data_IF_484988105466
#
_entry.id   IF_484988105466
#
_cell.length_a   1.000
_cell.length_b   1.000
_cell.length_c   1.000
_cell.angle_alpha   90.00
_cell.angle_beta   90.00
_cell.angle_gamma   90.00
#
_symmetry.space_group_name_H-M   'P 1'
#
loop_
_entity.id
_entity.type
_entity.pdbx_description
1 polymer ?
#
# COMPACT_ATOMS: atom_id res chain seq x y z
N UNK A 1 7.89 -1.12 13.41
CA UNK A 1 7.95 -0.20 12.15
C UNK A 1 7.54 -0.73 10.59
N UNK A 2 6.92 0.23 10.18
CA UNK A 2 6.86 -0.14 8.83
C UNK A 2 7.94 -0.44 7.85
N UNK A 3 8.48 -1.23 6.97
CA UNK A 3 9.38 -1.23 6.26
C UNK A 3 10.71 -1.36 7.26
N UNK A 4 10.13 -2.08 8.28
CA UNK A 4 11.67 -2.88 8.78
C UNK A 4 11.96 -4.25 8.22
N UNK A 5 13.12 -4.78 7.76
CA UNK A 5 12.89 -6.82 7.77
C UNK A 5 11.92 -7.33 8.24
N UNK A 6 11.46 -8.55 7.38
CA UNK A 6 10.44 -8.77 7.47
C UNK A 6 10.31 -10.35 6.38
N UNK A 7 9.50 -10.97 6.87
CA UNK A 7 9.02 -12.61 5.77
C UNK A 7 9.35 -12.20 4.27
N UNK A 8 10.81 -11.85 3.85
CA UNK A 8 11.11 -12.10 2.27
C UNK A 8 11.11 -10.75 1.69
N UNK A 9 10.70 -9.75 2.94
CA UNK A 9 11.11 -8.15 2.53
C UNK A 9 12.68 -7.84 3.21
N UNK A 10 13.32 -7.19 2.59
CA UNK A 10 14.96 -6.87 3.18
C UNK A 10 14.93 -5.76 4.48
N UNK A 11 13.72 -5.07 4.50
CA UNK A 11 13.89 -3.55 4.58
C UNK A 11 13.97 -2.53 3.16
N UNK A 12 13.68 -1.28 3.78
CA UNK A 12 14.26 -0.02 2.58
C UNK A 12 15.27 -0.45 2.09
N UNK A 13 15.55 -0.34 0.55
CA UNK A 13 16.54 -0.15 -0.18
C UNK A 13 18.03 0.39 0.52
N UNK A 14 17.57 1.37 0.55
CA UNK A 14 18.31 2.38 1.40
C UNK A 14 17.84 2.85 2.69
N UNK A 15 18.37 2.82 4.15
CA UNK A 15 18.03 3.37 5.44
C UNK A 15 17.43 4.68 5.54
N UNK A 16 17.28 5.35 4.51
CA UNK A 16 17.26 6.54 4.30
C UNK A 16 15.79 6.70 3.69
N UNK A 17 15.45 5.80 2.86
CA UNK A 17 13.92 5.72 2.31
C UNK A 17 12.75 5.02 2.89
N UNK A 18 13.73 4.48 4.20
CA UNK A 18 12.23 4.02 5.35
C UNK A 18 11.01 4.73 5.72
N UNK A 19 11.99 6.49 6.05
CA UNK A 19 10.85 7.47 6.99
C UNK A 19 9.98 8.03 5.54
N UNK A 20 10.39 8.27 4.75
CA UNK A 20 9.19 8.67 3.56
C UNK A 20 8.74 7.46 2.76
N UNK A 21 9.04 6.22 2.78
CA UNK A 21 8.19 5.04 2.12
C UNK A 21 7.29 5.11 3.40
N UNK A 22 7.26 5.00 4.98
CA UNK A 22 6.13 4.87 5.80
C UNK A 22 5.87 6.35 5.71
N UNK A 23 5.87 7.21 5.39
CA UNK A 23 5.20 8.53 5.21
C UNK A 23 3.98 8.53 4.70
N UNK A 24 4.66 8.25 3.55
CA UNK A 24 3.33 7.69 2.57
C UNK A 24 2.47 6.81 2.47
N UNK A 25 2.59 6.11 3.22
CA UNK A 25 1.74 4.80 3.34
C UNK A 25 0.60 5.20 4.59
N UNK A 26 1.30 5.85 5.89
CA UNK A 26 0.99 6.63 6.96
C UNK A 26 -0.15 7.79 6.48
N UNK A 27 0.22 8.52 5.46
CA UNK A 27 -0.65 9.67 4.91
C UNK A 27 -2.02 8.70 4.14
N UNK A 28 -2.00 7.91 3.12
CA UNK A 28 -2.95 7.48 3.07
C UNK A 28 -3.63 6.51 3.68
N UNK A 29 -3.42 6.27 4.50
CA UNK A 29 -3.89 6.00 5.91
C UNK A 29 -5.17 6.45 6.57
N UNK A 30 -4.29 7.56 6.31
CA UNK A 30 -5.02 8.96 7.13
C UNK A 30 -6.00 9.48 6.67
N UNK A 31 -6.07 9.56 5.09
CA UNK A 31 -6.30 10.44 4.17
C UNK A 31 -8.06 9.43 3.67
N UNK A 32 -7.92 7.65 3.64
CA UNK A 32 -9.01 7.36 3.26
C UNK A 32 -9.78 6.91 5.01
N UNK A 33 -9.04 7.21 5.92
CA UNK A 33 -9.90 7.54 7.18
C UNK A 33 -10.35 9.03 7.55
N UNK A 34 -10.26 9.51 7.31
CA UNK A 34 -10.81 11.14 6.88
C UNK A 34 -12.07 10.82 5.90
N UNK A 35 -12.17 9.99 5.21
CA UNK A 35 -13.25 10.16 3.85
C UNK A 35 -14.81 10.45 4.89
N UNK A 36 -15.47 10.83 3.76
CA UNK A 36 -17.00 10.55 4.65
C UNK A 36 -17.47 9.15 4.41
N UNK A 37 -18.04 8.79 5.45
CA UNK A 37 -19.20 7.51 4.76
C UNK A 37 -20.32 7.75 3.87
N UNK A 38 -21.10 6.72 2.98
CA UNK A 38 -20.04 5.71 3.33
C UNK A 38 -18.86 5.75 2.16
N UNK A 39 -18.20 4.89 2.16
CA UNK A 39 -16.59 4.59 1.37
C UNK A 39 -17.06 3.89 0.26
N UNK A 40 -16.92 5.03 -0.56
CA UNK A 40 -16.92 4.68 -2.07
C UNK A 40 -15.57 3.82 -2.79
N UNK A 41 -16.06 2.54 -3.35
CA UNK A 41 -14.93 1.88 -3.76
C UNK A 41 -14.11 2.13 -4.52
N UNK A 42 -14.54 2.79 -5.67
CA UNK A 42 -13.96 3.84 -6.85
C UNK A 42 -12.86 4.55 -5.95
N UNK A 43 -13.11 5.20 -5.17
CA UNK A 43 -12.55 6.81 -4.77
C UNK A 43 -11.23 6.31 -3.91
N UNK A 44 -11.73 4.85 -2.85
CA UNK A 44 -10.40 4.39 -2.79
C UNK A 44 -9.57 3.68 -3.22
N UNK A 45 -9.90 3.51 -4.20
CA UNK A 45 -9.03 2.36 -5.16
C UNK A 45 -8.22 3.57 -5.95
N UNK A 46 -9.12 4.52 -6.35
CA UNK A 46 -7.94 6.03 -6.58
C UNK A 46 -6.87 6.52 -6.07
N UNK A 47 -7.59 7.00 -4.67
CA UNK A 47 -5.87 7.31 -3.77
C UNK A 47 -5.20 6.01 -3.06
N UNK A 48 -5.35 4.99 -3.28
CA UNK A 48 -4.49 3.86 -3.48
C UNK A 48 -3.41 3.75 -4.65
N UNK A 49 -4.62 3.64 -5.89
CA UNK A 49 -3.02 4.13 -7.16
C UNK A 49 -2.47 5.36 -7.06
N UNK A 50 -3.17 6.34 -6.07
CA UNK A 50 -2.54 7.75 -6.09
C UNK A 50 -0.65 6.95 -5.26
N UNK A 51 -1.46 6.51 -4.01
CA UNK A 51 -0.06 5.97 -3.23
C UNK A 51 0.76 5.23 -4.25
N UNK A 52 0.25 4.48 -4.56
CA UNK A 52 1.38 3.29 -5.54
C UNK A 52 2.51 4.42 -6.05
N UNK A 53 1.40 5.43 -7.06
CA UNK A 53 2.23 6.20 -8.09
C UNK A 53 3.45 7.02 -7.21
N UNK A 54 3.29 7.08 -6.14
CA UNK A 54 3.55 8.53 -5.56
C UNK A 54 5.63 8.04 -4.73
N UNK A 55 5.37 6.09 -5.38
CA UNK A 55 6.26 5.36 -4.86
C UNK A 55 7.52 5.03 -6.07
N UNK A 56 6.92 5.46 -7.55
CA UNK A 56 7.24 4.33 -8.34
C UNK A 56 8.76 5.26 -8.79
N UNK A 57 9.50 6.06 -7.92
CA UNK A 57 10.64 6.52 -7.85
C UNK A 57 11.93 5.51 -7.20
N UNK A 58 11.12 4.42 -6.17
CA UNK A 58 12.13 3.88 -5.05
C UNK A 58 12.37 2.62 -5.89
N UNK A 59 13.14 1.54 -4.78
CA UNK A 59 13.31 0.50 -5.23
C UNK A 59 11.84 -0.52 -5.54
N UNK A 60 12.33 -1.76 -6.55
CA UNK A 60 11.34 -2.63 -7.10
C UNK A 60 11.07 -3.21 -5.32
N UNK A 61 11.33 -3.73 -4.64
CA UNK A 61 11.30 -3.67 -3.19
C UNK A 61 10.27 -3.44 -2.47
N UNK A 62 10.40 -2.07 -2.42
CA UNK A 62 10.01 -0.95 -2.04
C UNK A 62 8.63 -0.91 -2.42
N UNK A 63 8.59 -0.61 -3.93
CA UNK A 63 6.96 -0.43 -4.19
C UNK A 63 6.38 -1.61 -4.09
N UNK A 64 7.05 -3.21 -4.01
CA UNK A 64 6.11 -4.17 -3.98
C UNK A 64 5.15 -4.40 -2.56
N UNK A 65 6.24 -3.48 -1.46
CA UNK A 65 5.93 -3.72 -0.02
C UNK A 65 4.86 -2.58 0.10
N UNK A 66 5.12 -1.61 -0.58
CA UNK A 66 3.60 -0.34 -0.55
C UNK A 66 2.84 -1.33 -0.94
N UNK A 67 2.78 -1.74 -2.04
CA UNK A 67 1.70 -2.41 -3.07
C UNK A 67 0.72 -3.46 -1.94
N UNK A 68 1.94 -4.06 -1.19
CA UNK A 68 0.86 -4.91 -0.02
C UNK A 68 0.60 -3.95 0.86
N UNK A 69 1.21 -2.95 1.61
CA UNK A 69 0.11 -1.57 1.95
C UNK A 69 -1.05 -1.15 1.59
N UNK A 70 -1.01 -1.25 0.09
CA UNK A 70 -2.38 -0.74 -0.61
C UNK A 70 -3.52 -1.90 -0.19
N UNK A 71 -3.33 -3.00 -0.66
CA UNK A 71 -4.21 -3.98 -0.43
C UNK A 71 -4.77 -4.53 1.14
N UNK A 72 -3.89 -4.09 1.86
CA UNK A 72 -4.29 -4.07 3.25
C UNK A 72 -5.03 -2.83 3.96
N UNK A 73 -4.76 -1.88 3.18
CA UNK A 73 -5.80 -0.49 3.56
C UNK A 73 -6.51 -0.63 2.64
N UNK A 74 -6.96 -1.28 1.64
CA UNK A 74 -8.45 -1.91 1.16
C UNK A 74 -9.48 -2.65 1.74
N UNK A 75 -8.91 -3.78 2.52
CA UNK A 75 -9.30 -4.92 3.17
C UNK A 75 -9.62 -3.97 4.71
N UNK A 76 -9.04 -2.92 5.50
CA UNK A 76 -9.16 -2.82 6.38
C UNK A 76 -10.29 -1.24 6.10
N UNK A 77 -10.60 -0.82 4.86
CA UNK A 77 -12.08 0.05 4.82
C UNK A 77 -12.93 -0.56 4.09
N UNK A 78 -12.98 -1.72 4.38
CA UNK A 78 -14.22 -2.38 4.53
C UNK A 78 -14.53 -3.53 3.27
N UNK A 79 -14.08 -3.10 2.33
CA UNK A 79 -14.18 -3.86 0.93
C UNK A 79 -13.59 -5.34 0.95
N UNK A 80 -14.03 -6.42 0.58
CA UNK A 80 -13.58 -7.71 0.84
C UNK A 80 -14.03 -8.37 -1.35
N UNK A 81 -14.26 -7.54 -1.46
CA UNK A 81 -13.78 -7.43 -3.16
C UNK A 81 -12.74 -7.18 -3.66
N UNK A 82 -11.76 -8.10 -4.60
CA UNK A 82 -10.52 -7.50 -5.03
C UNK A 82 -10.37 -6.17 -5.46
N UNK A 83 -9.15 -5.79 -4.84
CA UNK A 83 -9.20 -4.10 -5.55
C UNK A 83 -8.75 -3.60 -6.70
N UNK A 84 -8.43 -4.62 -7.37
CA UNK A 84 -8.20 -3.97 -8.82
C UNK A 84 -6.91 -3.58 -8.90
N UNK A 85 -5.63 -3.75 -7.87
CA UNK A 85 -4.66 -2.21 -8.09
C UNK A 85 -3.64 -3.43 -8.92
N UNK A 86 -3.77 -4.23 -8.80
CA UNK A 86 -2.36 -4.81 -9.72
C UNK A 86 -3.35 -5.96 -10.43
N UNK A 87 -2.77 -6.50 -11.51
CA UNK A 87 -3.24 -7.55 -12.79
C UNK A 87 -3.88 -8.95 -12.35
N UNK A 88 -2.97 -9.20 -10.97
CA UNK A 88 -3.33 -10.46 -10.37
C UNK A 88 -3.82 -10.09 -9.35
N UNK A 89 -4.62 -11.46 -8.52
CA UNK A 89 -5.40 -11.65 -7.40
C UNK A 89 -4.68 -11.14 -5.82
N UNK A 90 -5.38 -9.72 -5.47
CA UNK A 90 -4.68 -9.48 -4.15
C UNK A 90 -4.56 -10.19 -3.50
N UNK A 91 -5.21 -11.51 -2.88
CA UNK A 91 -4.24 -12.83 -2.18
C UNK A 91 -3.01 -13.03 -2.67
N UNK A 92 -2.60 -13.37 -4.22
CA UNK A 92 -1.64 -13.56 -4.43
C UNK A 92 -0.38 -12.41 -4.15
N UNK A 93 -0.75 -10.91 -4.05
CA UNK A 93 0.12 -9.95 -3.74
C UNK A 93 0.45 -10.14 -2.97
N UNK A 94 -0.47 -10.30 -1.59
CA UNK A 94 -0.03 -10.27 0.05
C UNK A 94 0.55 -12.14 0.90
N UNK A 95 0.66 -13.18 -0.56
CA UNK A 95 1.02 -13.70 -0.54
C UNK A 95 2.96 -14.84 -0.91
N UNK A 96 3.74 -13.58 -1.76
CA UNK A 96 4.46 -13.21 -2.12
C UNK A 96 5.52 -12.62 -1.28
N UNK A 97 6.71 -13.46 -1.04
CA UNK A 97 7.43 -13.03 0.11
C UNK A 97 8.29 -11.75 0.09
#
# INVERSE_FOLDING_TARGET
MKFSPHDGYMGADAPEDRAPLQAEVDKAIKDIAEMPDPLVADTVRNRLLDLISSVNWYATEDREEVGRYAIRIWRAAGFNQESGLFPINDNKVLAYP
#
